data_IF_172835682995
#
_entry.id   IF_172835682995
#
_cell.length_a   1.000
_cell.length_b   1.000
_cell.length_c   1.000
_cell.angle_alpha   90.00
_cell.angle_beta   90.00
_cell.angle_gamma   90.00
#
_symmetry.space_group_name_H-M   'P 1'
#
loop_
_entity.id
_entity.type
_entity.pdbx_description
1 polymer ?
#
# COMPACT_ATOMS: atom_id res chain seq x y z
N UNK A 1 -1.05 -38.59 28.46
CA UNK A 1 -0.65 -38.83 29.95
C UNK A 1 -1.58 -38.58 30.64
N UNK A 2 -2.92 -39.48 31.04
CA UNK A 2 -3.57 -39.98 32.07
C UNK A 2 -4.94 -39.24 31.98
N UNK A 3 -5.79 -40.18 31.59
CA UNK A 3 -7.34 -40.16 31.70
C UNK A 3 -7.23 -41.07 33.05
N UNK A 4 -8.11 -41.39 33.93
CA UNK A 4 -9.23 -42.15 34.09
C UNK A 4 -10.27 -41.41 34.57
N UNK A 5 -11.64 -42.14 33.83
CA UNK A 5 -12.07 -43.08 34.38
C UNK A 5 -13.38 -43.15 35.68
N UNK A 6 -14.53 -43.37 35.60
CA UNK A 6 -15.51 -44.10 36.60
C UNK A 6 -16.19 -43.87 37.75
N UNK A 7 -17.47 -44.28 38.03
CA UNK A 7 -18.49 -45.14 37.15
C UNK A 7 -19.82 -44.26 38.20
N UNK A 8 -20.76 -45.08 37.70
CA UNK A 8 -22.13 -45.92 38.19
C UNK A 8 -22.72 -46.07 39.57
N UNK A 9 -23.92 -45.74 39.57
CA UNK A 9 -24.26 -47.10 40.16
C UNK A 9 -26.24 -46.46 40.20
N UNK A 10 -26.84 -47.37 39.68
CA UNK A 10 -28.26 -47.67 39.98
C UNK A 10 -28.79 -48.17 41.17
N UNK A 11 -29.53 -48.05 41.35
CA UNK A 11 -30.69 -49.17 42.24
C UNK A 11 -32.08 -48.10 42.36
N UNK A 12 -33.05 -48.56 41.48
CA UNK A 12 -34.38 -50.10 41.55
C UNK A 12 -34.80 -49.76 43.43
N UNK A 13 -36.09 -49.41 43.46
CA UNK A 13 -37.22 -50.49 44.41
C UNK A 13 -38.31 -49.95 43.34
N UNK A 14 -38.95 -51.05 43.46
CA UNK A 14 -40.42 -51.37 43.00
C UNK A 14 -40.99 -51.30 44.58
N UNK A 15 -42.25 -51.07 45.11
CA UNK A 15 -43.07 -51.94 45.89
C UNK A 15 -44.57 -51.81 45.39
N UNK A 16 -45.05 -53.01 45.02
CA UNK A 16 -46.40 -53.29 44.35
C UNK A 16 -47.16 -52.85 46.01
N UNK A 17 -48.64 -52.66 45.45
CA UNK A 17 -49.75 -53.66 46.18
C UNK A 17 -51.00 -53.24 46.04
N UNK A 18 -51.78 -54.32 45.90
CA UNK A 18 -53.03 -54.30 45.10
C UNK A 18 -54.31 -53.95 45.60
N UNK A 19 -55.41 -53.93 44.86
CA UNK A 19 -56.86 -54.35 45.09
C UNK A 19 -57.90 -52.98 46.10
N UNK A 20 -58.81 -53.20 45.09
CA UNK A 20 -60.10 -53.87 45.19
C UNK A 20 -60.81 -53.49 44.34
N UNK A 21 -61.57 -53.80 43.34
CA UNK A 21 -63.23 -53.36 42.72
C UNK A 21 -64.28 -53.43 43.59
N UNK A 22 -65.05 -51.92 43.25
CA UNK A 22 -66.43 -51.94 43.45
C UNK A 22 -67.45 -50.92 42.73
N UNK A 23 -68.23 -51.85 42.00
CA UNK A 23 -69.05 -51.06 41.21
C UNK A 23 -69.53 -50.73 41.68
N UNK A 24 -70.36 -49.49 41.12
CA UNK A 24 -71.54 -48.47 40.90
C UNK A 24 -72.25 -47.98 39.86
N UNK A 25 -73.43 -48.81 38.59
CA UNK A 25 -73.65 -48.34 37.88
C UNK A 25 -74.53 -47.17 38.24
N UNK A 26 -74.48 -45.28 38.41
CA UNK A 26 -75.38 -45.09 37.93
C UNK A 26 -75.81 -43.90 36.67
N UNK A 27 -76.49 -43.95 36.19
CA UNK A 27 -77.04 -43.03 35.36
C UNK A 27 -77.49 -41.94 34.69
N UNK A 28 -76.72 -41.28 33.67
CA UNK A 28 -77.81 -39.98 33.40
C UNK A 28 -77.04 -38.61 34.18
N UNK A 29 -76.06 -38.42 33.49
CA UNK A 29 -75.83 -37.01 33.35
C UNK A 29 -75.41 -36.70 31.99
N UNK A 30 -76.24 -35.76 31.19
CA UNK A 30 -75.57 -34.95 29.98
C UNK A 30 -74.23 -34.52 29.59
N UNK A 31 -73.56 -35.00 28.62
CA UNK A 31 -71.99 -34.53 27.95
C UNK A 31 -72.33 -32.95 27.87
N UNK A 32 -72.12 -32.07 28.54
CA UNK A 32 -71.91 -30.64 28.52
C UNK A 32 -70.77 -30.40 27.71
N UNK A 33 -70.83 -30.12 26.72
CA UNK A 33 -69.86 -29.68 25.72
C UNK A 33 -68.95 -28.29 26.46
N UNK A 34 -68.43 -28.81 27.47
CA UNK A 34 -67.43 -27.56 27.70
C UNK A 34 -65.81 -27.68 26.84
N UNK A 35 -65.68 -27.42 25.53
CA UNK A 35 -64.77 -26.98 25.35
C UNK A 35 -64.02 -25.43 24.71
N UNK A 36 -65.23 -24.74 24.40
CA UNK A 36 -65.55 -23.05 24.10
C UNK A 36 -65.22 -22.36 24.64
N UNK A 37 -65.52 -22.11 25.94
CA UNK A 37 -65.70 -20.97 27.16
C UNK A 37 -64.23 -21.20 27.92
N UNK A 38 -63.93 -22.25 27.42
CA UNK A 38 -62.78 -22.42 28.44
C UNK A 38 -61.41 -21.99 27.75
N UNK A 39 -61.44 -21.84 26.87
CA UNK A 39 -60.38 -21.46 25.53
C UNK A 39 -60.13 -19.78 25.45
N UNK A 40 -62.05 -19.51 25.58
CA UNK A 40 -62.20 -18.01 25.26
C UNK A 40 -61.45 -17.40 26.41
N UNK A 41 -61.83 -17.75 28.17
CA UNK A 41 -61.24 -17.54 28.94
C UNK A 41 -59.99 -17.13 28.92
N UNK A 42 -59.29 -18.47 28.40
CA UNK A 42 -58.01 -18.26 28.11
C UNK A 42 -57.62 -17.27 27.67
N UNK A 43 -57.71 -17.00 25.78
CA UNK A 43 -57.83 -15.91 25.35
C UNK A 43 -57.85 -14.37 25.89
N UNK A 44 -59.08 -14.22 26.93
CA UNK A 44 -59.64 -13.16 27.58
C UNK A 44 -58.33 -13.11 28.53
N UNK A 45 -58.05 -13.80 29.13
CA UNK A 45 -56.48 -13.49 30.63
C UNK A 45 -55.55 -13.26 29.94
N UNK A 46 -54.76 -14.12 28.79
CA UNK A 46 -53.91 -13.68 28.24
C UNK A 46 -54.09 -12.33 27.73
N UNK A 47 -55.20 -11.94 26.73
CA UNK A 47 -54.96 -10.71 26.85
C UNK A 47 -55.12 -9.12 27.92
N UNK A 48 -55.93 -9.62 29.16
CA UNK A 48 -55.47 -8.70 30.03
C UNK A 48 -54.40 -9.04 30.76
N UNK A 49 -54.02 -9.85 30.61
CA UNK A 49 -52.31 -10.09 31.21
C UNK A 49 -51.51 -9.44 30.19
N UNK A 50 -51.34 -8.94 29.56
CA UNK A 50 -50.87 -7.85 28.48
C UNK A 50 -50.23 -6.38 29.19
N UNK A 51 -49.24 -6.13 29.91
CA UNK A 51 -48.70 -4.82 29.79
C UNK A 51 -49.11 -3.95 28.70
N UNK A 52 -50.04 -3.42 28.22
CA UNK A 52 -50.22 -2.65 26.77
C UNK A 52 -49.37 -0.65 27.10
N UNK A 53 -48.80 -0.95 28.39
CA UNK A 53 -48.67 0.37 28.56
C UNK A 53 -47.17 -0.07 28.24
N UNK A 54 -46.80 -1.34 28.57
CA UNK A 54 -45.38 -1.60 28.56
C UNK A 54 -45.05 -2.10 26.89
N UNK A 55 -45.70 -3.04 26.42
CA UNK A 55 -46.28 -2.87 25.07
C UNK A 55 -45.93 -1.65 24.06
N UNK A 56 -46.54 -0.67 24.28
CA UNK A 56 -47.25 0.94 23.86
C UNK A 56 -45.74 1.64 23.87
N UNK A 57 -45.22 1.36 24.88
CA UNK A 57 -43.52 2.27 25.20
C UNK A 57 -42.69 1.59 24.40
N UNK A 58 -42.38 0.43 24.20
CA UNK A 58 -41.62 -0.46 23.82
C UNK A 58 -41.49 0.05 21.90
N UNK A 59 -43.28 -0.08 21.50
CA UNK A 59 -43.30 0.01 20.01
C UNK A 59 -43.20 1.31 19.96
N UNK A 60 -43.24 2.61 20.86
CA UNK A 60 -42.94 3.90 20.47
C UNK A 60 -41.78 3.95 20.28
N UNK A 61 -40.81 3.36 21.12
CA UNK A 61 -39.52 3.96 21.66
C UNK A 61 -39.07 3.39 20.05
N UNK A 62 -39.13 2.21 19.92
CA UNK A 62 -38.42 1.27 18.93
C UNK A 62 -38.40 2.01 17.21
N UNK A 63 -39.95 2.33 17.17
CA UNK A 63 -40.83 3.17 16.28
C UNK A 63 -40.08 4.51 16.06
N UNK A 64 -39.92 5.46 17.10
CA UNK A 64 -38.79 6.58 17.23
C UNK A 64 -37.85 6.11 16.73
N UNK A 65 -36.97 5.51 16.93
CA UNK A 65 -35.52 5.33 16.84
C UNK A 65 -35.17 4.84 15.24
N UNK A 66 -36.39 3.81 15.06
CA UNK A 66 -36.31 3.23 13.40
C UNK A 66 -36.58 4.79 12.76
N UNK A 67 -37.31 5.34 12.87
CA UNK A 67 -37.76 6.82 11.96
C UNK A 67 -36.26 7.42 12.03
N UNK A 68 -36.09 7.99 13.37
CA UNK A 68 -34.42 8.65 13.48
C UNK A 68 -33.60 7.90 12.82
N UNK A 69 -33.23 6.86 13.06
CA UNK A 69 -32.29 5.54 12.11
C UNK A 69 -32.48 6.29 10.71
N UNK A 70 -33.65 6.18 10.03
CA UNK A 70 -34.18 6.33 8.62
C UNK A 70 -33.77 7.38 8.33
N UNK A 71 -34.37 8.65 8.64
CA UNK A 71 -33.59 9.95 8.75
C UNK A 71 -32.15 10.42 8.62
N UNK A 72 -31.49 9.62 9.58
CA UNK A 72 -30.38 9.75 9.46
C UNK A 72 -29.44 9.20 8.00
N UNK A 73 -29.94 8.39 8.34
CA UNK A 73 -29.60 7.40 6.67
C UNK A 73 -30.05 8.54 5.58
N UNK A 74 -30.82 8.38 5.36
CA UNK A 74 -31.32 9.75 4.22
C UNK A 74 -30.59 10.84 4.03
N UNK A 75 -30.49 11.51 4.99
CA UNK A 75 -29.55 12.60 5.19
C UNK A 75 -27.87 11.88 4.74
N UNK A 76 -27.62 11.05 5.36
CA UNK A 76 -26.37 10.32 4.99
C UNK A 76 -26.21 9.95 3.51
N UNK A 77 -27.10 9.48 2.58
CA UNK A 77 -27.26 9.08 1.02
C UNK A 77 -26.91 10.37 0.63
N UNK A 78 -27.84 11.21 0.75
CA UNK A 78 -27.61 12.39 -0.09
C UNK A 78 -26.51 13.57 0.31
N UNK A 79 -25.93 13.39 1.43
CA UNK A 79 -24.83 13.70 1.71
C UNK A 79 -23.20 12.99 0.91
N UNK A 80 -23.62 11.88 0.53
CA UNK A 80 -22.71 11.37 -0.08
C UNK A 80 -22.86 11.63 -1.61
N UNK A 81 -24.34 11.68 -2.18
CA UNK A 81 -24.10 11.91 -3.51
C UNK A 81 -23.82 13.37 -3.60
N UNK A 82 -23.81 14.16 -2.37
CA UNK A 82 -23.71 15.69 -2.97
C UNK A 82 -22.28 15.81 -3.18
N UNK A 83 -21.32 15.41 -2.02
CA UNK A 83 -19.96 14.55 -1.99
C UNK A 83 -19.11 14.05 -3.08
N UNK A 84 -19.98 12.86 -3.55
CA UNK A 84 -19.36 12.52 -4.46
C UNK A 84 -19.24 13.53 -6.11
N UNK A 85 -20.65 14.19 -6.24
CA UNK A 85 -21.04 15.17 -7.37
C UNK A 85 -20.17 16.04 -7.40
N UNK A 86 -19.89 16.81 -5.83
CA UNK A 86 -19.41 17.81 -5.39
C UNK A 86 -17.78 17.77 -6.31
N UNK A 87 -17.25 16.65 -5.70
CA UNK A 87 -15.65 15.82 -6.24
C UNK A 87 -15.14 15.69 -7.60
N UNK A 88 -16.56 14.88 -8.18
CA UNK A 88 -16.53 14.72 -9.86
C UNK A 88 -17.03 15.85 -10.81
N UNK A 89 -16.94 17.16 -9.81
CA UNK A 89 -17.29 18.45 -10.85
C UNK A 89 -16.24 18.78 -10.77
N UNK A 90 -15.65 19.15 -9.38
CA UNK A 90 -13.93 19.57 -9.55
C UNK A 90 -13.11 18.77 -10.19
N UNK A 91 -13.27 17.53 -10.48
CA UNK A 91 -12.14 16.61 -11.14
C UNK A 91 -12.55 17.13 -12.71
N UNK A 92 -13.65 17.21 -13.11
CA UNK A 92 -13.72 17.49 -14.71
C UNK A 92 -13.33 19.18 -15.17
N UNK A 93 -13.13 19.74 -14.11
CA UNK A 93 -12.14 21.21 -14.11
C UNK A 93 -11.11 21.13 -14.40
N UNK A 94 -10.18 20.23 -14.17
CA UNK A 94 -8.84 19.73 -14.81
C UNK A 94 -8.74 19.42 -16.05
N UNK A 95 -8.07 20.89 -16.65
CA UNK A 95 -7.49 20.27 -17.96
C UNK A 95 -7.11 18.91 -18.25
N UNK A 96 -7.18 18.58 -19.15
CA UNK A 96 -6.83 17.41 -19.92
C UNK A 96 -7.38 15.67 -19.53
N UNK A 97 -8.60 15.45 -19.03
CA UNK A 97 -9.41 14.46 -18.46
C UNK A 97 -9.94 13.84 -19.44
N UNK A 98 -10.00 12.04 -19.78
CA UNK A 98 -10.90 11.75 -20.59
C UNK A 98 -11.99 11.87 -19.73
N UNK A 99 -13.41 12.14 -20.01
CA UNK A 99 -14.87 12.59 -19.43
C UNK A 99 -15.28 11.19 -19.31
N UNK A 100 -15.20 9.80 -20.18
CA UNK A 100 -15.49 8.48 -20.09
C UNK A 100 -14.56 7.79 -18.87
N UNK A 101 -13.53 8.25 -18.61
CA UNK A 101 -12.76 7.58 -17.35
C UNK A 101 -13.28 8.18 -15.73
N UNK A 102 -13.50 9.90 -15.87
CA UNK A 102 -13.95 10.37 -14.84
C UNK A 102 -15.32 9.68 -14.46
N UNK A 103 -16.17 9.82 -15.43
CA UNK A 103 -17.62 9.05 -15.00
C UNK A 103 -17.43 7.63 -14.67
N UNK A 104 -16.93 6.87 -14.93
CA UNK A 104 -16.85 5.42 -14.89
C UNK A 104 -15.83 5.60 -13.32
N UNK A 105 -15.23 6.17 -12.81
CA UNK A 105 -14.63 6.28 -11.08
C UNK A 105 -15.91 7.01 -10.64
N UNK A 106 -17.13 8.29 -10.96
CA UNK A 106 -17.71 8.72 -10.57
C UNK A 106 -18.63 7.85 -9.93
N UNK A 107 -19.60 6.89 -10.42
CA UNK A 107 -20.23 5.76 -10.83
C UNK A 107 -19.69 4.51 -9.76
N UNK A 108 -18.60 3.85 -10.30
CA UNK A 108 -18.01 3.28 -8.92
C UNK A 108 -17.88 3.62 -7.76
N UNK A 109 -17.25 4.62 -7.37
CA UNK A 109 -17.30 5.64 -5.72
C UNK A 109 -18.56 5.69 -5.31
N UNK A 110 -19.89 6.29 -6.16
CA UNK A 110 -21.07 6.03 -5.33
C UNK A 110 -21.86 4.84 -5.21
N UNK A 111 -21.58 4.09 -6.23
CA UNK A 111 -22.07 2.38 -5.90
C UNK A 111 -21.33 1.57 -4.73
N UNK A 112 -19.97 1.98 -4.59
CA UNK A 112 -19.52 1.51 -3.16
C UNK A 112 -19.90 2.05 -1.66
N UNK A 113 -20.12 3.33 -1.82
CA UNK A 113 -20.21 4.33 -0.60
C UNK A 113 -21.79 3.80 -0.56
N UNK A 114 -22.62 3.99 -1.48
CA UNK A 114 -24.54 3.45 -1.29
C UNK A 114 -24.50 2.00 -0.86
N UNK A 115 -23.25 0.77 -1.16
CA UNK A 115 -23.78 -0.37 -0.75
C UNK A 115 -23.10 -0.35 0.24
N UNK A 116 -22.06 0.46 0.97
CA UNK A 116 -21.62 0.14 2.42
C UNK A 116 -22.78 1.18 3.16
N UNK A 117 -23.46 2.40 2.59
CA UNK A 117 -24.44 2.63 3.47
C UNK A 117 -25.91 1.83 3.73
N UNK A 118 -26.13 1.15 2.72
CA UNK A 118 -27.23 0.44 2.92
C UNK A 118 -26.81 -1.33 3.70
N UNK A 119 -25.56 -1.65 3.61
CA UNK A 119 -25.09 -2.18 4.41
C UNK A 119 -25.24 -2.09 5.85
N UNK A 120 -24.87 -1.08 6.23
CA UNK A 120 -25.22 -0.27 8.12
C UNK A 120 -26.69 -0.23 8.07
N UNK A 121 -27.59 0.46 7.09
CA UNK A 121 -28.70 0.52 7.28
C UNK A 121 -29.43 -0.33 7.71
N UNK A 122 -29.02 -1.61 6.95
CA UNK A 122 -30.07 -2.79 6.82
C UNK A 122 -29.40 -3.41 8.51
N UNK A 123 -28.71 -3.41 9.17
CA UNK A 123 -27.41 -3.84 10.31
C UNK A 123 -28.57 -2.99 11.28
N UNK A 124 -28.53 -1.74 11.17
CA UNK A 124 -29.24 -1.07 12.09
C UNK A 124 -30.87 -1.11 12.51
N UNK A 125 -31.39 -1.01 11.61
CA UNK A 125 -32.90 -1.66 11.22
C UNK A 125 -33.02 -3.15 11.84
N UNK A 126 -32.22 -4.10 11.35
CA UNK A 126 -32.25 -5.35 12.34
C UNK A 126 -31.93 -5.26 13.48
N UNK A 127 -31.12 -4.61 13.99
CA UNK A 127 -30.35 -4.34 15.11
C UNK A 127 -31.75 -3.93 16.21
N UNK A 128 -32.24 -2.62 15.88
CA UNK A 128 -33.40 -2.05 16.31
C UNK A 128 -34.31 -2.81 16.46
N UNK A 129 -35.03 -4.35 15.70
CA UNK A 129 -36.03 -4.86 15.42
C UNK A 129 -36.00 -6.10 16.71
N UNK A 130 -34.27 -6.41 16.84
CA UNK A 130 -34.02 -6.89 18.13
C UNK A 130 -33.39 -8.79 17.60
N UNK A 131 -32.92 -8.35 16.58
CA UNK A 131 -32.51 -9.30 15.74
C UNK A 131 -30.88 -9.77 16.30
N UNK A 132 -30.40 -10.81 16.41
CA UNK A 132 -29.04 -11.23 16.96
C UNK A 132 -28.12 -11.03 15.58
N UNK A 133 -27.10 -9.77 15.41
CA UNK A 133 -27.12 -9.36 14.50
C UNK A 133 -25.46 -9.42 14.54
N UNK A 134 -24.96 -10.02 15.45
CA UNK A 134 -23.75 -10.60 16.11
C UNK A 134 -22.32 -11.36 14.91
N UNK A 135 -23.83 -12.03 14.30
CA UNK A 135 -23.21 -13.20 13.14
C UNK A 135 -23.22 -12.80 11.45
N UNK A 136 -23.92 -11.87 11.55
CA UNK A 136 -23.23 -10.97 10.30
C UNK A 136 -22.47 -9.73 10.52
N UNK A 137 -22.09 -9.17 11.79
CA UNK A 137 -21.04 -8.75 12.44
C UNK A 137 -19.65 -9.79 11.88
N UNK A 138 -19.85 -10.66 12.55
CA UNK A 138 -18.76 -11.70 12.67
C UNK A 138 -18.61 -11.69 11.11
N UNK A 139 -19.53 -11.95 10.10
CA UNK A 139 -19.19 -11.89 8.46
C UNK A 139 -18.59 -11.02 7.59
N UNK A 140 -19.25 -9.69 8.29
CA UNK A 140 -18.99 -8.72 7.74
C UNK A 140 -17.01 -8.90 7.98
N UNK A 141 -16.44 -9.13 9.39
CA UNK A 141 -15.70 -9.06 9.73
C UNK A 141 -14.18 -9.85 8.32
N UNK A 142 -14.73 -10.86 8.60
CA UNK A 142 -14.77 -11.45 7.37
C UNK A 142 -13.50 -11.24 6.42
N UNK A 143 -15.08 -10.83 5.59
CA UNK A 143 -15.35 -10.19 4.80
C UNK A 143 -14.62 -8.61 4.13
N UNK A 144 -14.41 -8.19 5.19
CA UNK A 144 -13.49 -7.15 5.45
C UNK A 144 -11.97 -7.52 5.34
N UNK A 145 -11.52 -8.53 6.10
CA UNK A 145 -9.95 -8.98 6.04
C UNK A 145 -9.56 -9.78 4.91
N UNK A 146 -10.71 -10.14 4.05
CA UNK A 146 -10.26 -10.81 3.17
C UNK A 146 -9.70 -9.21 1.44
N UNK A 147 -10.80 -8.02 1.81
CA UNK A 147 -10.58 -6.86 1.19
C UNK A 147 -9.40 -6.27 1.59
N UNK A 148 -9.09 -6.26 3.03
CA UNK A 148 -7.86 -5.90 3.71
C UNK A 148 -6.40 -6.53 2.39
N UNK A 149 -6.37 -8.01 3.17
CA UNK A 149 -5.67 -8.57 2.16
C UNK A 149 -5.41 -8.57 0.59
N UNK A 150 -6.43 -8.16 0.08
CA UNK A 150 -6.45 -8.42 -1.33
C UNK A 150 -5.90 -6.68 -1.55
N UNK A 151 -6.11 -5.40 -0.80
CA UNK A 151 -5.34 -4.27 -1.31
C UNK A 151 -4.46 -4.02 -0.24
N UNK A 152 -4.01 -5.36 0.28
CA UNK A 152 -2.46 -4.79 1.21
C UNK A 152 -1.42 -4.01 0.27
N UNK A 153 -1.44 -4.25 -1.03
CA UNK A 153 -0.31 -3.99 -2.12
C UNK A 153 -0.15 -2.51 -2.46
N UNK A 154 -1.48 -2.03 -2.35
CA UNK A 154 -2.17 -0.76 -2.53
C UNK A 154 -2.01 0.42 -1.77
N UNK A 155 -2.56 0.18 0.02
CA UNK A 155 -2.11 0.44 0.96
C UNK A 155 -0.16 0.69 1.11
N UNK A 156 0.61 -0.46 1.19
CA UNK A 156 1.89 -0.39 0.69
C UNK A 156 2.57 0.61 -0.41
N UNK A 157 1.96 0.87 -1.53
CA UNK A 157 2.31 1.96 -2.08
C UNK A 157 1.91 3.41 -2.30
N UNK A 158 0.70 3.52 -1.17
CA UNK A 158 0.63 5.04 -0.15
C UNK A 158 1.90 5.54 0.79
N UNK A 159 1.79 4.65 1.44
CA UNK A 159 2.52 4.64 2.55
C UNK A 159 4.25 4.68 1.99
N UNK A 160 4.72 3.82 1.10
CA UNK A 160 5.74 4.59 0.78
C UNK A 160 6.13 5.74 0.06
N UNK A 161 4.81 5.89 -1.22
CA UNK A 161 4.89 7.07 -1.34
C UNK A 161 4.56 8.20 -0.62
N UNK A 162 4.27 8.22 0.39
CA UNK A 162 3.99 9.24 1.50
C UNK A 162 5.15 9.60 1.68
N UNK A 163 6.22 8.51 2.22
CA UNK A 163 7.34 9.22 3.44
C UNK A 163 8.13 9.07 1.99
N UNK A 164 8.50 8.22 0.86
CA UNK A 164 8.94 9.27 -0.16
C UNK A 164 8.69 10.91 -0.32
N UNK A 165 7.71 11.81 -0.55
CA UNK A 165 7.49 13.05 -0.89
C UNK A 165 7.93 13.87 0.70
N UNK A 166 6.88 13.08 2.03
CA UNK A 166 7.61 13.77 2.84
C UNK A 166 9.17 13.77 3.89
N UNK A 167 9.99 13.23 3.23
CA UNK A 167 11.45 13.02 3.38
C UNK A 167 11.89 13.44 1.91
N UNK A 168 11.56 13.83 1.16
CA UNK A 168 11.89 14.47 -0.44
C UNK A 168 13.08 14.05 -0.48
N UNK A 169 13.21 12.47 -0.39
CA UNK A 169 14.39 11.41 -0.93
C UNK A 169 14.37 11.70 -2.23
N UNK A 170 13.05 12.20 -3.36
CA UNK A 170 13.48 12.26 -4.47
C UNK A 170 12.63 13.41 -5.06
N UNK A 171 13.20 14.51 -5.85
CA UNK A 171 12.14 15.52 -6.70
C UNK A 171 12.21 15.01 -8.13
N UNK A 172 10.84 15.94 -9.27
CA UNK A 172 11.39 15.82 -10.20
C UNK A 172 12.07 16.50 -10.87
N UNK A 173 13.16 15.92 -11.76
CA UNK A 173 14.11 15.99 -12.36
C UNK A 173 15.57 15.45 -12.06
N UNK A 174 15.31 14.73 -10.71
CA UNK A 174 16.38 14.06 -10.30
C UNK A 174 16.88 12.40 -11.28
N UNK A 175 18.26 12.75 -11.13
CA UNK A 175 18.56 11.27 -12.32
C UNK A 175 18.55 10.57 -11.21
N UNK A 176 17.68 9.14 -10.76
CA UNK A 176 17.91 8.13 -9.76
C UNK A 176 18.08 6.65 -10.39
N UNK A 177 18.67 6.12 -9.86
CA UNK A 177 18.90 4.47 -9.60
C UNK A 177 18.17 3.44 -8.62
N UNK A 178 16.90 3.03 -9.38
CA UNK A 178 16.37 1.59 -8.14
C UNK A 178 17.22 0.38 -8.72
N UNK A 179 17.67 0.55 -7.09
CA UNK A 179 18.86 -0.61 -7.07
C UNK A 179 17.97 -2.00 -7.22
N UNK A 180 17.22 -2.66 -6.43
CA UNK A 180 16.24 -3.29 -7.05
C UNK A 180 15.62 -3.95 -8.39
N UNK A 181 15.65 -2.87 -9.04
CA UNK A 181 14.81 -3.45 -10.19
C UNK A 181 15.61 -3.04 -11.08
N UNK A 182 17.12 -2.44 -11.04
CA UNK A 182 17.92 -1.90 -12.09
C UNK A 182 17.12 -1.11 -13.34
N UNK A 183 16.29 -0.33 -12.57
CA UNK A 183 16.07 1.10 -13.28
C UNK A 183 16.47 2.44 -13.34
N UNK A 184 17.01 3.03 -14.37
CA UNK A 184 17.82 4.20 -14.27
C UNK A 184 16.69 5.69 -14.89
N UNK A 185 16.95 6.46 -14.14
CA UNK A 185 16.76 7.40 -15.35
C UNK A 185 16.29 8.81 -14.65
N UNK A 186 15.82 10.20 -15.25
CA UNK A 186 15.06 11.38 -14.63
C UNK A 186 13.34 11.11 -14.31
N UNK A 187 13.58 11.33 -13.10
CA UNK A 187 11.80 11.63 -12.40
C UNK A 187 11.47 12.60 -12.94
N UNK A 188 10.19 12.07 -13.73
CA UNK A 188 8.76 12.98 -14.55
C UNK A 188 8.09 13.44 -13.42
N UNK A 189 7.53 12.36 -12.31
CA UNK A 189 6.58 12.39 -11.80
C UNK A 189 6.69 11.28 -10.43
N UNK A 190 6.59 13.05 -9.31
CA UNK A 190 6.31 11.64 -7.88
C UNK A 190 5.09 11.58 -7.10
N UNK A 191 4.25 10.72 -7.40
CA UNK A 191 3.09 10.07 -7.24
C UNK A 191 2.99 9.10 -6.00
N UNK A 192 1.63 9.92 -4.89
CA UNK A 192 1.46 8.85 -4.07
C UNK A 192 1.59 7.53 -3.56
N UNK A 193 1.30 6.66 -5.10
CA UNK A 193 1.20 5.20 -5.74
C UNK A 193 2.15 4.61 -6.53
N UNK A 194 2.27 5.80 -7.84
CA UNK A 194 3.45 5.66 -8.44
C UNK A 194 4.81 6.51 -8.50
N UNK A 195 5.86 6.27 -8.78
CA UNK A 195 7.18 6.83 -9.62
C UNK A 195 7.06 6.73 -10.86
N UNK A 196 7.49 8.04 -11.35
CA UNK A 196 7.58 8.06 -12.97
C UNK A 196 8.93 8.57 -13.43
N UNK A 197 9.87 7.26 -14.32
CA UNK A 197 10.99 7.74 -14.56
C UNK A 197 11.38 7.60 -16.04
N UNK A 198 11.98 8.66 -16.74
CA UNK A 198 12.44 8.30 -17.43
C UNK A 198 13.52 8.01 -18.16
N UNK A 199 13.75 7.01 -18.89
CA UNK A 199 15.46 6.84 -19.02
C UNK A 199 16.04 7.53 -20.24
N UNK A 200 17.01 7.08 -20.50
CA UNK A 200 18.04 7.97 -21.43
C UNK A 200 17.65 7.28 -22.96
N UNK A 201 17.06 6.54 -23.07
CA UNK A 201 16.52 5.71 -24.59
C UNK A 201 15.26 6.38 -24.22
N UNK A 202 14.68 7.50 -23.61
CA UNK A 202 13.38 7.86 -23.59
C UNK A 202 12.25 6.63 -23.14
N UNK A 203 12.30 6.01 -22.70
CA UNK A 203 11.24 4.99 -21.70
C UNK A 203 11.07 5.42 -20.79
N UNK A 204 9.47 5.61 -20.58
CA UNK A 204 8.99 6.19 -19.42
C UNK A 204 8.24 4.52 -18.12
N UNK A 205 8.52 4.99 -17.35
CA UNK A 205 8.76 3.62 -16.68
C UNK A 205 7.27 3.88 -15.51
N UNK A 206 6.43 3.73 -15.30
CA UNK A 206 5.57 3.74 -14.64
C UNK A 206 5.63 2.51 -13.24
N UNK A 207 6.11 3.00 -11.75
CA UNK A 207 7.00 2.05 -10.90
C UNK A 207 6.09 2.27 -9.33
N UNK A 208 5.03 1.10 -9.15
CA UNK A 208 4.60 0.79 -7.89
C UNK A 208 5.60 1.43 -7.04
N UNK A 209 4.92 2.35 -5.90
CA UNK A 209 6.13 2.92 -4.91
C UNK A 209 6.72 1.46 -4.15
N UNK A 210 5.44 0.61 -3.69
CA UNK A 210 5.79 -0.83 -2.88
C UNK A 210 6.84 -1.59 -3.60
N UNK A 211 7.87 -1.18 -5.00
CA UNK A 211 8.67 -1.96 -5.68
C UNK A 211 9.77 -0.91 -5.07
N UNK A 212 9.41 -0.16 -5.08
CA UNK A 212 11.38 0.58 -4.00
C UNK A 212 11.69 0.71 -3.04
N UNK A 213 12.60 -0.15 -3.06
CA UNK A 213 13.21 -0.31 -1.39
C UNK A 213 14.37 0.44 -1.41
N UNK A 214 15.25 0.60 -2.62
CA UNK A 214 16.73 1.29 -2.54
C UNK A 214 16.96 2.90 -3.60
N UNK A 215 16.96 4.04 -2.89
CA UNK A 215 17.25 5.05 -4.49
C UNK A 215 18.35 5.20 -4.00
N UNK A 216 19.44 5.12 -5.02
CA UNK A 216 20.40 6.19 -5.34
C UNK A 216 20.19 7.75 -6.00
N UNK A 217 19.87 8.47 -5.44
CA UNK A 217 19.46 9.56 -6.08
C UNK A 217 21.38 10.30 -6.40
N UNK A 218 21.37 10.49 -7.51
CA UNK A 218 22.82 11.40 -8.53
C UNK A 218 22.61 12.41 -8.66
N UNK A 219 21.67 13.11 -7.93
CA UNK A 219 21.31 15.00 -8.65
C UNK A 219 21.46 15.48 -7.22
N UNK A 220 21.86 15.20 -5.78
CA UNK A 220 21.78 16.03 -4.83
C UNK A 220 23.21 16.14 -4.03
N UNK A 221 23.86 15.39 -4.77
CA UNK A 221 25.13 15.66 -3.79
C UNK A 221 26.12 15.70 -5.24
N UNK A 222 27.28 16.56 -5.02
CA UNK A 222 28.43 16.18 -5.34
C UNK A 222 29.32 15.10 -6.37
N UNK A 223 29.05 14.47 -7.19
CA UNK A 223 29.73 13.14 -7.83
C UNK A 223 30.80 12.90 -8.05
N UNK A 224 31.68 11.74 -7.62
CA UNK A 224 33.20 11.44 -8.04
C UNK A 224 33.25 11.49 -9.44
N UNK A 225 34.28 12.03 -9.90
CA UNK A 225 34.86 11.71 -11.30
C UNK A 225 36.22 10.71 -10.65
N UNK A 226 36.10 10.01 -11.60
CA UNK A 226 37.08 8.63 -11.62
C UNK A 226 37.43 8.80 -12.74
N UNK A 227 39.14 9.45 -13.60
CA UNK A 227 39.69 9.02 -14.61
C UNK A 227 41.17 8.49 -14.34
N UNK A 228 40.68 7.21 -15.41
CA UNK A 228 41.28 6.10 -15.24
C UNK A 228 42.36 6.26 -16.96
N UNK A 229 43.88 6.36 -16.91
CA UNK A 229 44.73 6.26 -17.79
C UNK A 229 44.93 5.32 -18.01
N UNK A 230 45.04 4.57 -18.94
CA UNK A 230 45.95 3.19 -19.29
C UNK A 230 47.60 3.49 -19.41
N UNK A 231 48.13 2.93 -18.56
CA UNK A 231 49.94 2.78 -18.49
C UNK A 231 50.48 1.51 -18.65
N UNK A 232 51.39 1.55 -19.14
CA UNK A 232 52.88 0.70 -19.35
C UNK A 232 53.23 0.50 -17.87
N UNK A 233 53.40 -0.28 -16.49
CA UNK A 233 53.89 -0.37 -15.53
C UNK A 233 55.76 -0.21 -16.01
N UNK A 234 56.36 -0.61 -17.06
CA UNK A 234 57.92 -0.20 -17.52
C UNK A 234 58.24 1.02 -17.65
N UNK A 235 56.94 1.97 -18.02
CA UNK A 235 57.33 3.71 -18.36
C UNK A 235 57.84 3.84 -16.96
N UNK A 236 58.33 5.31 -17.09
CA UNK A 236 58.94 6.35 -16.02
C UNK A 236 56.98 7.15 -15.32
N UNK A 237 56.66 5.98 -13.93
CA UNK A 237 55.34 6.35 -13.95
C UNK A 237 55.41 8.06 -12.87
N UNK A 238 56.91 8.05 -12.09
CA UNK A 238 56.51 9.66 -11.06
C UNK A 238 56.52 10.89 -12.62
N UNK A 239 57.44 10.76 -13.90
CA UNK A 239 57.02 12.02 -14.62
C UNK A 239 55.93 11.90 -15.25
N UNK A 240 55.09 10.41 -15.45
CA UNK A 240 53.76 10.42 -15.81
C UNK A 240 52.76 10.98 -14.76
N UNK A 241 52.59 10.97 -13.30
CA UNK A 241 52.12 11.57 -12.64
C UNK A 241 52.13 12.76 -12.70
N UNK A 242 53.74 12.90 -12.79
CA UNK A 242 54.09 15.28 -12.82
C UNK A 242 52.96 15.67 -13.87
N UNK A 243 53.22 15.25 -15.30
CA UNK A 243 52.50 15.22 -16.66
C UNK A 243 50.73 15.22 -15.86
N UNK A 244 50.22 14.66 -15.52
CA UNK A 244 48.88 14.64 -15.13
C UNK A 244 48.63 15.37 -14.13
N UNK A 245 49.45 15.48 -13.09
CA UNK A 245 48.85 16.53 -11.93
C UNK A 245 48.92 18.22 -12.85
N UNK A 246 50.01 18.21 -14.02
CA UNK A 246 50.19 19.91 -14.66
C UNK A 246 48.79 19.99 -15.59
N UNK A 247 47.82 18.69 -15.95
CA UNK A 247 46.97 18.71 -16.58
C UNK A 247 45.97 19.07 -15.59
N UNK A 248 46.14 18.10 -14.78
CA UNK A 248 44.84 18.58 -13.58
C UNK A 248 44.87 20.08 -12.65
N UNK A 249 45.91 20.10 -12.62
CA UNK A 249 45.85 22.16 -12.08
C UNK A 249 45.42 22.65 -13.24
N UNK A 250 45.68 22.61 -14.48
CA UNK A 250 45.14 23.80 -15.42
C UNK A 250 43.66 23.69 -15.99
N UNK A 251 43.26 22.21 -15.81
CA UNK A 251 41.82 22.05 -16.14
C UNK A 251 40.98 22.34 -14.85
N UNK A 252 41.17 22.50 -13.91
CA UNK A 252 41.18 22.76 -12.89
C UNK A 252 40.62 24.30 -12.75
N UNK A 253 41.79 24.74 -12.87
CA UNK A 253 41.43 26.80 -13.42
C UNK A 253 40.68 27.22 -13.96
N UNK A 254 40.26 26.27 -15.63
CA UNK A 254 39.60 26.35 -16.82
C UNK A 254 38.14 26.05 -16.05
N UNK A 255 37.76 24.88 -15.22
CA UNK A 255 36.31 24.72 -14.47
C UNK A 255 36.24 24.83 -13.00
N UNK A 256 36.36 26.24 -12.91
CA UNK A 256 36.03 26.18 -11.16
C UNK A 256 34.87 26.17 -10.75
N UNK A 257 34.02 26.71 -11.59
CA UNK A 257 32.32 26.05 -11.23
C UNK A 257 32.34 25.49 -11.10
N UNK A 258 32.54 24.19 -11.92
CA UNK A 258 32.15 22.74 -12.11
C UNK A 258 33.05 21.57 -11.33
N UNK A 259 34.06 22.08 -10.49
CA UNK A 259 34.77 21.50 -9.69
C UNK A 259 34.66 21.67 -8.61
N UNK A 260 33.96 20.97 -7.48
CA UNK A 260 34.26 20.76 -5.76
C UNK A 260 35.57 20.94 -5.55
N UNK A 261 35.51 19.36 -5.58
CA UNK A 261 36.96 18.99 -4.74
C UNK A 261 37.74 19.10 -5.75
N UNK A 262 39.20 19.66 -5.51
CA UNK A 262 40.27 19.45 -6.72
C UNK A 262 40.42 17.98 -6.95
N UNK A 263 41.06 18.08 -7.99
CA UNK A 263 41.62 16.44 -9.03
C UNK A 263 42.67 16.14 -7.68
N UNK A 264 43.00 14.91 -7.54
CA UNK A 264 43.83 14.16 -6.93
C UNK A 264 44.52 12.86 -7.44
N UNK A 265 45.59 12.86 -7.46
CA UNK A 265 46.33 11.37 -8.34
C UNK A 265 46.32 10.26 -7.27
N UNK A 266 45.58 9.61 -7.60
CA UNK A 266 45.43 8.52 -6.32
C UNK A 266 46.80 7.48 -6.58
N UNK A 267 47.00 7.37 -7.93
CA UNK A 267 48.52 6.70 -8.56
C UNK A 267 48.16 5.51 -9.35
N UNK A 268 48.34 4.34 -9.20
CA UNK A 268 48.61 3.31 -10.45
C UNK A 268 47.79 2.18 -9.48
N UNK A 269 46.75 1.96 -10.05
CA UNK A 269 45.92 0.85 -9.77
C UNK A 269 45.73 -0.56 -10.71
N UNK A 270 45.59 -1.54 -10.14
CA UNK A 270 45.61 -2.69 -11.03
C UNK A 270 44.14 -3.00 -11.21
N UNK A 271 43.08 -2.98 -12.59
CA UNK A 271 41.95 -3.49 -12.62
C UNK A 271 41.68 -4.78 -13.05
N UNK A 272 43.14 -5.69 -12.83
CA UNK A 272 43.11 -7.00 -13.24
C UNK A 272 43.26 -7.48 -14.80
N UNK A 273 43.88 -8.66 -14.50
CA UNK A 273 44.29 -9.24 -16.21
C UNK A 273 45.70 -8.19 -16.79
N UNK A 274 46.49 -7.94 -16.05
CA UNK A 274 47.81 -6.94 -16.46
C UNK A 274 47.29 -5.47 -16.53
N UNK A 275 46.07 -5.22 -16.70
CA UNK A 275 45.36 -3.87 -16.73
C UNK A 275 45.82 -2.67 -15.89
N UNK A 276 46.91 -1.80 -15.82
CA UNK A 276 47.28 -1.03 -15.10
C UNK A 276 46.59 0.64 -15.29
N UNK A 277 45.74 1.20 -14.51
CA UNK A 277 45.96 2.57 -14.34
C UNK A 277 46.47 3.68 -13.38
N UNK A 278 46.58 4.80 -14.10
CA UNK A 278 46.76 6.20 -13.17
C UNK A 278 45.84 6.98 -13.19
N UNK A 279 45.57 6.60 -11.50
CA UNK A 279 43.80 6.84 -10.98
C UNK A 279 43.68 8.57 -10.92
N UNK A 280 42.86 9.42 -10.87
CA UNK A 280 43.06 10.85 -10.78
C UNK A 280 41.32 10.90 -10.32
N UNK A 281 41.24 11.44 -9.32
CA UNK A 281 40.00 11.23 -8.55
C UNK A 281 40.09 12.98 -8.29
N UNK A 282 38.35 12.93 -8.60
CA UNK A 282 38.13 14.84 -7.80
C UNK A 282 36.04 14.64 -8.03
N UNK A 283 35.65 15.50 -7.32
CA UNK A 283 34.04 15.99 -7.03
C UNK A 283 33.76 17.16 -7.81
N UNK A 284 32.81 16.67 -8.41
CA UNK A 284 32.07 17.81 -9.71
C UNK A 284 30.50 17.98 -9.59
N UNK A 285 30.50 19.04 -9.71
CA UNK A 285 28.87 19.42 -9.53
C UNK A 285 28.11 18.62 -10.70
N UNK A 286 27.15 18.08 -10.03
CA UNK A 286 25.88 17.25 -10.45
C UNK A 286 25.46 17.86 -11.69
N UNK A 287 25.35 16.75 -12.72
CA UNK A 287 25.41 16.86 -14.55
C UNK A 287 26.83 16.97 -15.19
N UNK A 288 28.05 17.43 -14.57
CA UNK A 288 29.00 17.83 -15.36
C UNK A 288 29.85 16.76 -15.33
N UNK A 289 29.63 15.63 -14.87
CA UNK A 289 30.86 14.79 -14.70
C UNK A 289 30.93 14.03 -15.86
N UNK A 290 30.52 13.69 -16.61
CA UNK A 290 30.58 12.99 -17.89
C UNK A 290 31.41 13.80 -18.59
N UNK A 291 30.86 15.05 -18.98
CA UNK A 291 32.12 15.68 -19.93
C UNK A 291 33.58 16.12 -19.08
N UNK A 292 33.56 16.13 -18.25
CA UNK A 292 34.81 17.09 -17.15
C UNK A 292 35.45 15.57 -17.30
N UNK A 293 35.01 14.18 -17.18
CA UNK A 293 35.74 12.92 -17.27
C UNK A 293 36.53 12.65 -18.61
N UNK A 294 35.60 13.00 -19.85
CA UNK A 294 36.09 12.94 -20.88
C UNK A 294 37.20 14.17 -21.51
N UNK A 295 37.42 15.50 -21.13
CA UNK A 295 37.92 16.17 -20.81
C UNK A 295 39.35 16.40 -20.28
N UNK A 296 39.05 15.55 -19.07
CA UNK A 296 40.57 14.70 -18.43
C UNK A 296 41.13 14.06 -18.95
N UNK A 297 40.51 13.57 -19.37
CA UNK A 297 40.96 12.10 -20.09
C UNK A 297 41.49 12.41 -21.36
N UNK A 298 40.96 12.99 -22.25
CA UNK A 298 41.63 13.39 -23.97
C UNK A 298 42.80 14.36 -23.68
N UNK A 299 43.04 15.40 -22.49
CA UNK A 299 43.97 16.30 -22.26
C UNK A 299 44.93 15.85 -21.72
N UNK A 300 44.61 14.48 -20.76
CA UNK A 300 45.86 13.35 -20.10
C UNK A 300 46.85 12.42 -21.30
N UNK A 301 46.04 12.02 -22.05
CA UNK A 301 46.25 10.99 -23.04
C UNK A 301 47.29 12.25 -23.66
N UNK A 302 46.51 12.98 -24.41
CA UNK A 302 47.29 14.33 -25.28
C UNK A 302 48.72 14.43 -24.67
N UNK A 303 48.58 14.79 -23.06
CA UNK A 303 49.78 14.97 -23.09
C UNK A 303 51.31 14.58 -22.41
N UNK A 304 50.54 13.58 -22.45
CA UNK A 304 51.50 12.03 -22.12
C UNK A 304 51.50 11.83 -23.86
N UNK A 305 51.16 11.26 -24.65
CA UNK A 305 51.30 11.27 -26.15
C UNK A 305 52.83 11.90 -26.54
N UNK A 306 52.15 13.61 -25.85
CA UNK A 306 53.06 14.41 -26.75
C UNK A 306 54.79 14.05 -26.28
N UNK A 307 54.51 13.82 -24.60
CA UNK A 307 55.76 13.93 -24.08
C UNK A 307 56.22 12.18 -24.40
N UNK A 308 55.66 11.40 -25.01
CA UNK A 308 56.55 10.11 -26.14
C UNK A 308 55.81 9.08 -24.92
N UNK A 309 55.18 9.15 -24.19
CA UNK A 309 54.84 7.74 -23.47
C UNK A 309 53.83 6.79 -24.70
N UNK A 310 53.81 5.71 -23.83
CA UNK A 310 53.25 4.69 -24.96
C UNK A 310 51.69 4.77 -24.03
N UNK A 311 51.14 4.19 -25.07
CA UNK A 311 49.49 4.45 -24.32
C UNK A 311 48.96 2.61 -24.24
N UNK A 312 49.13 2.10 -23.84
CA UNK A 312 48.40 0.46 -24.05
C UNK A 312 47.50 0.46 -24.53
N UNK A 313 47.02 -0.08 -25.91
CA UNK A 313 45.87 -0.58 -26.81
C UNK A 313 45.79 -1.93 -26.55
N UNK A 314 44.62 -1.88 -25.59
CA UNK A 314 43.96 -3.27 -25.31
C UNK A 314 42.95 -3.93 -26.13
N UNK A 315 42.56 -5.02 -26.96
CA UNK A 315 41.70 -5.24 -27.74
C UNK A 315 40.77 -6.19 -27.01
N UNK A 316 40.31 -5.48 -26.58
CA UNK A 316 38.72 -5.74 -26.06
C UNK A 316 38.29 -7.34 -25.95
N UNK A 317 38.13 -8.72 -25.73
CA UNK A 317 37.58 -10.08 -26.00
C UNK A 317 36.34 -9.18 -26.62
N UNK A 318 35.56 -9.87 -27.44
CA UNK A 318 34.16 -9.45 -27.78
C UNK A 318 33.64 -9.83 -27.07
N UNK A 319 32.93 -8.72 -26.07
CA UNK A 319 31.72 -9.43 -25.65
C UNK A 319 30.73 -10.65 -25.52
N UNK A 320 30.67 -11.68 -24.87
CA UNK A 320 29.92 -12.97 -25.38
C UNK A 320 28.51 -12.74 -25.36
#
# INVERSE_FOLDING_TARGET
MFLPLLTTTAATTASSTSASLESTVDSSTPVIIQPATKQLNALQRWWNNIDWDQVFGVVIQKGLTLILLSVLFLFLWKLTDFLVEKSYRSFLKRKNINETRAHTIYTLMGNIAHYTLGFFFIYGLLSTIGVPVGSLLAGAGIVGLAIGLGAQGFMNDIITGFFIIMEQQVDVGDYVILQNIAIEGTVISVGIRTLELRSLDGTLHFIPNRNITTISNKSRADMQVVVDIRILPTEDLETMRTLIEEVNARLTAENTDKITTPPTVFGVVDLGHGNFVMRSTFYAVNGTQAGLKEEFLAASLEALTKAGFTIPTMVLPPQA
#
